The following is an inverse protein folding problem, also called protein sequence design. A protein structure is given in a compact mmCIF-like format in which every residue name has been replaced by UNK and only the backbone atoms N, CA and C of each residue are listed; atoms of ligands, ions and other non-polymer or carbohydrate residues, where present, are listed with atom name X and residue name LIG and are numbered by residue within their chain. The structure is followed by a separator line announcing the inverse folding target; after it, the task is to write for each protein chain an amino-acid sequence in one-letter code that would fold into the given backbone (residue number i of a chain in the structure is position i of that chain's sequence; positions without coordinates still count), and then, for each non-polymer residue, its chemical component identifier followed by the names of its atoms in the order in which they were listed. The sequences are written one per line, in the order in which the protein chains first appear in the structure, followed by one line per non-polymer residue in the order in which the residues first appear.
data_IF_329515116451
#
_entry.id   IF_329515116451
#
_cell.length_a   1.000
_cell.length_b   1.000
_cell.length_c   1.000
_cell.angle_alpha   90.00
_cell.angle_beta   90.00
_cell.angle_gamma   90.00
#
_symmetry.space_group_name_H-M   'P 1'
#
loop_
_entity.id
_entity.type
_entity.pdbx_description
1 polymer ?
#
# COMPACT_ATOMS: atom_id res chain seq x y z
N UNK A 1 -20.05 -27.08 -52.74
CA UNK A 1 -21.50 -27.30 -53.87
C UNK A 1 -21.85 -29.20 -53.30
N UNK A 2 -22.52 -29.36 -52.59
CA UNK A 2 -23.30 -30.70 -51.94
C UNK A 2 -23.65 -30.50 -50.46
N UNK A 3 -24.50 -30.50 -50.28
CA UNK A 3 -25.69 -30.82 -49.73
C UNK A 3 -25.70 -32.43 -48.55
N UNK A 4 -26.48 -32.60 -48.21
CA UNK A 4 -27.54 -32.59 -47.42
C UNK A 4 -27.54 -33.70 -46.20
N UNK A 5 -28.28 -32.57 -44.85
CA UNK A 5 -29.20 -33.56 -44.03
C UNK A 5 -29.05 -35.42 -43.70
N UNK A 6 -29.41 -35.61 -42.17
CA UNK A 6 -29.93 -36.27 -41.41
C UNK A 6 -30.10 -35.68 -40.06
N UNK A 7 -32.01 -35.13 -40.11
CA UNK A 7 -32.90 -36.12 -39.72
C UNK A 7 -32.91 -35.93 -37.97
N UNK A 8 -33.92 -34.97 -37.65
CA UNK A 8 -34.53 -35.03 -36.07
C UNK A 8 -35.61 -35.42 -35.91
N UNK A 9 -35.94 -36.80 -34.83
CA UNK A 9 -37.04 -36.99 -34.06
C UNK A 9 -37.45 -36.47 -32.93
N UNK A 10 -38.76 -36.18 -33.12
CA UNK A 10 -39.64 -35.84 -31.86
C UNK A 10 -39.21 -36.33 -30.65
N UNK A 11 -40.12 -36.34 -29.75
CA UNK A 11 -40.55 -36.23 -28.16
C UNK A 11 -40.11 -35.25 -27.21
N UNK A 12 -40.90 -34.64 -26.56
CA UNK A 12 -41.88 -34.44 -25.90
C UNK A 12 -41.72 -34.83 -24.73
N UNK A 13 -41.97 -34.26 -23.89
CA UNK A 13 -42.50 -33.81 -21.95
C UNK A 13 -42.46 -32.86 -22.18
N UNK A 14 -44.00 -31.97 -21.64
CA UNK A 14 -43.74 -30.83 -20.64
C UNK A 14 -44.24 -31.13 -19.36
N UNK A 15 -43.18 -30.39 -18.58
CA UNK A 15 -43.67 -30.65 -16.81
C UNK A 15 -43.49 -29.64 -16.44
N UNK A 16 -44.89 -29.16 -16.45
CA UNK A 16 -45.42 -27.93 -15.52
C UNK A 16 -45.08 -27.99 -14.01
N UNK A 17 -44.58 -26.93 -13.34
CA UNK A 17 -44.43 -26.65 -11.75
C UNK A 17 -43.55 -25.13 -11.69
N UNK A 18 -43.87 -24.38 -11.33
CA UNK A 18 -45.11 -24.08 -10.27
C UNK A 18 -43.98 -23.19 -9.88
N UNK A 19 -44.19 -22.12 -9.78
CA UNK A 19 -43.57 -20.23 -9.16
C UNK A 19 -44.35 -20.71 -7.52
N UNK A 20 -42.86 -20.93 -7.04
CA UNK A 20 -43.18 -20.51 -5.58
C UNK A 20 -42.33 -18.69 -4.89
N UNK A 21 -42.56 -18.26 -4.22
CA UNK A 21 -42.42 -16.94 -3.93
C UNK A 21 -41.02 -17.68 -3.00
N UNK A 22 -40.00 -17.08 -3.19
CA UNK A 22 -38.63 -17.26 -2.45
C UNK A 22 -38.52 -16.62 -1.18
N UNK A 23 -39.02 -17.02 -0.13
CA UNK A 23 -39.19 -16.30 1.20
C UNK A 23 -38.22 -15.81 2.04
N UNK A 24 -37.71 -14.64 2.20
CA UNK A 24 -36.71 -13.86 2.43
C UNK A 24 -36.10 -14.21 3.98
N UNK A 25 -34.78 -15.43 4.37
CA UNK A 25 -34.75 -15.65 5.45
C UNK A 25 -34.26 -14.20 6.39
N UNK A 26 -34.35 -14.07 7.25
CA UNK A 26 -34.07 -13.20 8.01
C UNK A 26 -33.13 -13.74 8.93
N UNK A 27 -32.37 -12.14 9.14
CA UNK A 27 -30.67 -12.52 9.71
C UNK A 27 -31.03 -12.38 11.28
N UNK A 28 -29.80 -13.29 12.15
CA UNK A 28 -29.73 -13.53 12.97
C UNK A 28 -29.26 -12.28 13.63
N UNK A 29 -30.09 -12.28 15.38
CA UNK A 29 -29.68 -11.02 16.08
C UNK A 29 -28.25 -10.72 16.01
N UNK A 30 -26.93 -9.89 16.44
CA UNK A 30 -26.38 -9.43 16.34
C UNK A 30 -26.05 -9.80 18.23
N UNK A 31 -25.19 -10.66 18.32
CA UNK A 31 -24.29 -10.70 19.38
C UNK A 31 -23.73 -9.67 19.98
N UNK A 32 -24.07 -8.95 21.15
CA UNK A 32 -23.99 -8.34 22.09
C UNK A 32 -22.90 -8.18 22.23
N UNK A 33 -21.36 -7.38 22.09
CA UNK A 33 -20.50 -7.96 22.93
C UNK A 33 -20.09 -8.10 24.28
N UNK A 34 -19.75 -9.30 24.89
CA UNK A 34 -19.65 -9.49 26.21
C UNK A 34 -18.52 -8.17 26.33
N UNK A 35 -19.07 -6.85 27.76
CA UNK A 35 -17.72 -6.83 28.14
C UNK A 35 -17.14 -7.23 29.26
N UNK A 36 -15.87 -7.20 29.45
CA UNK A 36 -14.63 -7.96 30.01
C UNK A 36 -13.53 -8.44 29.35
N UNK A 37 -12.27 -8.06 29.68
CA UNK A 37 -12.26 -7.90 31.34
C UNK A 37 -10.50 -7.41 30.91
N UNK A 38 -9.83 -5.96 30.97
CA UNK A 38 -8.58 -5.69 30.95
C UNK A 38 -8.37 -5.29 32.73
N UNK A 39 -7.44 -6.08 33.44
CA UNK A 39 -6.88 -6.07 34.67
C UNK A 39 -5.89 -6.71 34.76
N UNK A 40 -4.77 -5.85 34.78
CA UNK A 40 -3.50 -6.05 35.57
C UNK A 40 -2.37 -5.32 34.52
N UNK A 41 -1.63 -4.84 35.26
CA UNK A 41 -0.50 -3.98 34.54
C UNK A 41 0.93 -4.88 34.10
N UNK A 42 0.90 -4.84 32.64
CA UNK A 42 1.71 -5.71 31.96
C UNK A 42 3.39 -4.85 31.67
N UNK A 43 3.83 -5.54 32.57
CA UNK A 43 5.57 -4.97 32.58
C UNK A 43 6.47 -4.94 31.62
N UNK A 44 5.44 -4.41 30.41
CA UNK A 44 6.07 -3.42 29.16
C UNK A 44 5.69 -2.39 29.21
N UNK A 45 6.28 -1.53 29.49
CA UNK A 45 5.95 0.19 29.94
C UNK A 45 5.82 0.92 28.52
N UNK A 46 4.84 0.21 27.12
CA UNK A 46 4.91 0.85 26.24
C UNK A 46 3.76 1.54 26.56
N UNK A 47 4.17 2.49 26.70
CA UNK A 47 2.80 3.93 26.77
C UNK A 47 1.89 3.55 25.71
N UNK A 48 0.73 2.67 24.89
CA UNK A 48 0.21 2.63 23.97
C UNK A 48 -0.40 4.26 23.50
N UNK A 49 0.32 4.63 22.87
CA UNK A 49 -0.14 5.50 21.96
C UNK A 49 -0.89 5.05 20.86
N UNK A 50 -2.30 4.50 21.42
CA UNK A 50 -3.36 4.43 20.22
C UNK A 50 -2.91 5.19 19.34
N UNK A 51 -2.81 4.78 18.21
CA UNK A 51 -2.38 5.52 16.94
C UNK A 51 -4.01 5.72 16.87
N UNK A 52 -4.56 6.69 17.08
CA UNK A 52 -5.90 7.17 16.42
C UNK A 52 -5.91 8.03 15.49
N UNK A 53 -6.45 6.72 14.43
CA UNK A 53 -6.73 7.74 12.91
C UNK A 53 -7.83 8.79 12.84
N UNK A 54 -6.86 10.27 12.41
CA UNK A 54 -7.11 11.70 13.06
C UNK A 54 -7.28 12.30 11.83
N UNK A 55 -8.70 12.89 11.34
CA UNK A 55 -8.81 13.66 10.16
C UNK A 55 -8.11 15.51 10.94
N UNK A 56 -7.88 15.40 11.78
CA UNK A 56 -7.45 17.09 12.12
C UNK A 56 -6.17 17.23 12.27
N UNK A 57 -5.47 16.82 11.45
CA UNK A 57 -4.25 16.85 10.74
C UNK A 57 -3.61 18.32 10.69
N UNK A 58 -2.70 18.91 10.75
CA UNK A 58 -2.52 20.18 10.44
C UNK A 58 -2.11 20.05 8.89
N UNK A 59 -3.11 21.30 8.15
CA UNK A 59 -3.37 21.86 6.63
C UNK A 59 -2.25 22.16 5.72
N UNK A 60 -1.21 22.48 6.70
CA UNK A 60 -0.01 23.17 6.51
C UNK A 60 1.23 21.52 5.97
N UNK A 61 1.58 21.49 4.77
CA UNK A 61 2.43 20.30 4.43
C UNK A 61 3.40 20.12 5.22
N UNK A 62 4.28 20.88 5.71
CA UNK A 62 5.73 20.45 6.25
C UNK A 62 5.31 20.49 8.00
N UNK A 63 4.44 20.97 8.13
CA UNK A 63 3.67 20.54 9.96
C UNK A 63 3.11 19.24 9.88
N UNK A 64 2.98 19.22 8.70
CA UNK A 64 2.11 17.68 9.07
C UNK A 64 2.69 16.71 9.03
N UNK A 65 3.94 16.74 7.95
CA UNK A 65 5.29 15.87 7.64
C UNK A 65 6.03 15.62 9.01
N UNK A 66 6.06 16.49 9.89
CA UNK A 66 7.21 16.86 11.10
C UNK A 66 5.91 16.11 12.05
N UNK A 67 4.63 16.56 12.21
CA UNK A 67 4.02 15.74 13.13
C UNK A 67 3.92 14.02 12.87
N UNK A 68 3.42 14.14 11.63
CA UNK A 68 3.48 12.46 11.57
C UNK A 68 4.89 11.74 11.35
N UNK A 69 6.16 12.50 11.59
CA UNK A 69 7.45 11.68 11.48
C UNK A 69 7.79 11.35 12.98
N UNK A 70 7.35 12.53 13.98
CA UNK A 70 7.68 12.79 15.66
C UNK A 70 6.31 11.17 15.69
N UNK A 71 5.49 11.06 15.20
CA UNK A 71 4.32 10.04 15.85
C UNK A 71 4.56 8.31 15.49
N UNK A 72 5.49 8.33 14.05
CA UNK A 72 6.18 7.05 13.75
C UNK A 72 7.48 6.71 14.16
N UNK A 73 7.71 7.57 14.09
CA UNK A 73 9.56 7.53 15.22
C UNK A 73 8.93 7.15 16.94
N UNK A 74 8.17 7.35 17.66
CA UNK A 74 7.53 7.37 18.76
C UNK A 74 6.95 5.67 18.76
N UNK A 75 6.22 5.31 17.50
CA UNK A 75 5.50 3.82 17.56
C UNK A 75 6.73 3.01 17.35
N UNK A 76 7.84 3.59 16.43
CA UNK A 76 8.99 2.28 15.86
C UNK A 76 10.03 2.29 16.77
N UNK A 77 10.47 3.14 18.59
CA UNK A 77 11.27 3.18 18.88
C UNK A 77 11.63 1.57 19.65
N UNK A 78 12.76 1.55 19.30
CA UNK A 78 13.32 -0.10 19.91
C UNK A 78 12.17 -1.63 19.18
N UNK A 79 11.45 -1.12 18.20
CA UNK A 79 10.96 -2.16 17.08
C UNK A 79 12.08 -2.55 16.18
N UNK A 80 12.43 -4.09 16.30
CA UNK A 80 13.87 -4.16 15.54
C UNK A 80 13.28 -5.08 13.91
N UNK A 81 12.21 -5.58 13.82
CA UNK A 81 11.65 -6.22 13.10
C UNK A 81 10.99 -5.32 11.54
N UNK A 82 11.89 -4.97 10.83
CA UNK A 82 12.16 -4.18 9.57
C UNK A 82 10.61 -4.28 9.03
N UNK A 83 9.95 -5.33 8.70
CA UNK A 83 8.65 -5.60 8.01
C UNK A 83 7.65 -4.73 8.84
N UNK A 84 7.57 -5.14 10.08
CA UNK A 84 6.61 -4.04 11.17
C UNK A 84 6.82 -2.64 10.92
N UNK A 85 8.29 -2.62 10.94
CA UNK A 85 8.13 -1.32 10.68
C UNK A 85 8.09 -0.41 9.40
N UNK A 86 8.03 -1.41 8.12
CA UNK A 86 7.29 -0.97 6.99
C UNK A 86 6.16 -1.21 7.12
N UNK A 87 5.40 -2.07 7.62
CA UNK A 87 3.74 -1.87 7.74
C UNK A 87 3.75 -0.91 8.46
N UNK A 88 3.56 -0.76 9.51
CA UNK A 88 3.66 0.87 10.25
C UNK A 88 3.74 2.21 9.56
N UNK A 89 5.28 2.62 9.26
CA UNK A 89 5.16 4.13 8.16
C UNK A 89 4.02 3.97 6.77
N UNK A 90 4.31 2.74 6.27
CA UNK A 90 3.14 2.53 5.11
C UNK A 90 1.43 2.86 5.58
N UNK A 91 0.80 2.32 6.72
CA UNK A 91 0.01 2.67 7.12
C UNK A 91 -0.22 4.35 7.37
N UNK A 92 0.56 4.62 8.15
CA UNK A 92 0.71 6.15 9.28
C UNK A 92 0.71 6.83 7.96
N UNK A 93 1.08 7.02 7.20
CA UNK A 93 1.70 7.92 6.13
C UNK A 93 0.35 7.79 5.38
N UNK A 94 -0.15 6.96 4.69
CA UNK A 94 -1.62 6.50 4.08
C UNK A 94 -2.75 7.27 4.65
N UNK A 95 -2.92 6.96 6.09
CA UNK A 95 -3.65 7.75 6.85
C UNK A 95 -3.56 9.29 7.24
N UNK A 96 -2.49 10.01 6.68
CA UNK A 96 -2.07 10.91 7.05
C UNK A 96 -2.01 12.22 6.12
N UNK A 97 -2.19 11.27 4.63
CA UNK A 97 -2.61 12.37 3.31
C UNK A 97 -3.15 11.56 2.72
N UNK A 98 -4.76 12.25 2.48
CA UNK A 98 -5.62 12.08 1.94
C UNK A 98 -5.56 11.83 0.06
N UNK A 99 -4.41 12.27 -0.35
CA UNK A 99 -4.27 12.07 -1.81
C UNK A 99 -3.14 10.61 -2.28
N UNK A 100 -3.02 10.47 -1.01
CA UNK A 100 -1.90 8.81 -1.08
C UNK A 100 -3.07 8.03 -1.64
N UNK A 101 -2.73 7.43 -2.79
CA UNK A 101 -3.25 6.35 -3.42
C UNK A 101 -3.05 4.92 -3.47
N UNK A 102 -1.70 5.17 -3.38
CA UNK A 102 -0.97 3.74 -2.89
C UNK A 102 0.17 4.31 -2.00
N UNK A 103 0.48 3.65 -0.89
CA UNK A 103 2.00 3.92 -0.04
C UNK A 103 2.34 2.54 0.32
N UNK A 104 3.32 2.39 0.10
CA UNK A 104 3.86 1.13 0.61
C UNK A 104 5.96 0.96 0.24
N UNK A 105 6.08 -0.45 0.35
CA UNK A 105 7.43 -0.60 0.00
C UNK A 105 7.47 -2.08 -1.19
N UNK A 106 8.65 -1.52 -1.79
CA UNK A 106 9.02 -2.63 -2.33
C UNK A 106 10.59 -3.50 -2.05
N UNK A 107 10.75 -4.18 -1.83
CA UNK A 107 12.07 -4.66 -0.84
C UNK A 107 13.11 -5.37 -1.98
N UNK A 108 14.34 -5.38 -1.66
CA UNK A 108 15.00 -6.14 -2.83
C UNK A 108 14.89 -7.35 -2.64
N UNK A 109 14.23 -8.09 -3.54
CA UNK A 109 13.76 -9.76 -4.09
C UNK A 109 15.26 -10.44 -3.18
N UNK A 110 15.16 -11.33 -2.34
CA UNK A 110 15.97 -12.27 -1.87
C UNK A 110 16.24 -13.64 -2.60
N UNK A 111 15.53 -13.62 -3.83
CA UNK A 111 16.02 -14.40 -4.50
C UNK A 111 16.41 -14.22 -5.86
N UNK A 112 16.57 -12.68 -5.93
CA UNK A 112 16.87 -12.01 -7.64
C UNK A 112 17.34 -10.51 -6.91
N UNK A 113 18.70 -10.51 -6.61
CA UNK A 113 19.23 -8.92 -6.34
C UNK A 113 19.27 -7.86 -7.20
N UNK A 114 18.66 -7.93 -8.68
CA UNK A 114 18.68 -7.25 -9.62
C UNK A 114 16.80 -6.68 -9.34
N UNK A 115 16.48 -7.32 -8.44
CA UNK A 115 14.93 -7.18 -8.62
C UNK A 115 14.09 -6.61 -7.16
N UNK A 116 13.32 -5.71 -7.51
CA UNK A 116 12.41 -5.85 -6.02
C UNK A 116 11.10 -6.67 -6.47
N UNK A 117 10.57 -7.09 -5.35
CA UNK A 117 9.38 -7.69 -4.99
C UNK A 117 8.55 -6.54 -4.08
N UNK A 118 6.89 -6.71 -4.27
CA UNK A 118 6.02 -5.64 -2.97
C UNK A 118 6.82 -6.48 -1.82
N UNK A 119 6.24 -5.20 -1.09
CA UNK A 119 6.00 -5.55 0.42
C UNK A 119 4.80 -5.11 1.18
N UNK A 120 5.31 -4.33 2.66
CA UNK A 120 3.96 -4.30 3.35
C UNK A 120 3.46 -2.78 2.55
N UNK A 121 2.30 -2.83 1.56
CA UNK A 121 1.45 -1.42 1.58
C UNK A 121 0.30 -1.38 1.66
N UNK A 122 -0.55 -0.02 1.55
CA UNK A 122 -1.27 0.75 1.75
C UNK A 122 -2.17 0.87 -0.39
N UNK A 123 -3.36 0.05 -0.09
CA UNK A 123 -3.71 0.73 -1.75
C UNK A 123 -4.20 -0.51 -2.17
N UNK A 124 -4.50 -0.59 -3.58
CA UNK A 124 -4.70 -1.86 -4.67
C UNK A 124 -3.65 -2.50 -4.61
N UNK A 125 -4.02 -3.55 -5.10
CA UNK A 125 -2.95 -4.64 -6.30
C UNK A 125 -2.11 -3.66 -6.94
N UNK A 126 -0.41 -3.70 -6.81
CA UNK A 126 0.19 -3.21 -7.64
C UNK A 126 1.19 -4.48 -8.26
N UNK A 127 2.15 -4.00 -9.24
CA UNK A 127 3.11 -5.13 -9.57
C UNK A 127 3.68 -6.12 -8.59
N UNK A 128 3.72 -7.25 -8.71
CA UNK A 128 3.99 -7.96 -7.70
C UNK A 128 5.68 -8.15 -7.66
N UNK A 129 6.88 -7.51 -8.65
CA UNK A 129 8.01 -8.07 -9.07
C UNK A 129 8.21 -6.71 -10.02
N UNK A 130 9.59 -6.25 -9.51
CA UNK A 130 9.68 -4.74 -10.77
C UNK A 130 11.97 -4.78 -10.93
N UNK A 131 11.51 -5.07 -11.75
CA UNK A 131 13.60 -4.90 -12.38
C UNK A 131 13.72 -3.80 -12.25
N UNK A 132 15.50 -3.61 -11.29
CA UNK A 132 15.90 -2.39 -11.37
C UNK A 132 16.35 -1.72 -13.09
N UNK A 133 15.95 0.04 -12.71
CA UNK A 133 16.33 0.18 -14.59
C UNK A 133 14.61 0.15 -14.62
N UNK A 134 13.50 -0.51 -14.61
CA UNK A 134 12.52 -0.45 -15.29
C UNK A 134 11.18 0.32 -14.28
N UNK A 135 10.55 1.64 -14.64
CA UNK A 135 9.32 2.50 -14.42
C UNK A 135 10.08 3.02 -13.07
N UNK A 136 9.30 3.86 -12.65
CA UNK A 136 9.89 4.82 -11.47
C UNK A 136 10.75 4.06 -10.51
N UNK A 137 9.87 3.18 -10.02
CA UNK A 137 10.65 2.31 -8.67
C UNK A 137 11.85 1.47 -8.74
N UNK A 138 11.85 0.87 -10.60
CA UNK A 138 13.27 0.18 -10.30
C UNK A 138 14.00 1.30 -11.05
N UNK A 139 14.13 2.33 -11.65
CA UNK A 139 14.94 3.56 -11.84
C UNK A 139 15.81 4.06 -10.91
N UNK A 140 14.42 4.23 -9.32
CA UNK A 140 15.00 4.46 -8.30
C UNK A 140 16.02 3.87 -7.06
N UNK A 141 15.59 2.54 -7.49
CA UNK A 141 15.95 1.07 -6.89
C UNK A 141 17.34 1.35 -7.60
N UNK A 142 17.88 1.36 -8.75
CA UNK A 142 19.24 1.63 -9.56
C UNK A 142 20.41 2.42 -9.38
N UNK A 143 19.38 3.91 -9.73
CA UNK A 143 20.12 5.19 -9.20
C UNK A 143 20.75 5.38 -7.74
N UNK A 144 19.67 4.78 -6.77
CA UNK A 144 20.01 5.36 -5.38
C UNK A 144 19.55 7.08 -5.26
N UNK A 145 18.56 7.09 -5.64
CA UNK A 145 18.18 8.54 -6.15
C UNK A 145 16.37 8.74 -6.12
N UNK A 146 15.60 9.46 -4.90
CA UNK A 146 14.75 9.67 -5.08
C UNK A 146 14.56 10.44 -6.68
N UNK A 147 12.98 9.81 -7.19
CA UNK A 147 12.15 10.05 -8.33
C UNK A 147 11.04 10.72 -7.63
N UNK A 148 10.89 11.91 -8.60
CA UNK A 148 9.75 12.82 -8.56
C UNK A 148 9.22 13.06 -9.33
N UNK A 149 8.27 12.60 -9.84
CA UNK A 149 7.32 12.18 -11.15
C UNK A 149 6.14 12.92 -10.91
N UNK A 150 6.10 14.28 -12.04
CA UNK A 150 4.63 14.77 -11.92
C UNK A 150 3.68 14.47 -12.87
N UNK A 151 3.78 13.33 -13.83
CA UNK A 151 3.42 12.70 -14.92
C UNK A 151 3.75 11.46 -15.08
N UNK A 152 3.32 10.42 -14.40
CA UNK A 152 3.84 9.10 -14.51
C UNK A 152 3.73 8.84 -16.38
N UNK A 153 2.80 8.97 -16.80
CA UNK A 153 2.53 9.10 -18.21
C UNK A 153 3.60 9.29 -18.88
N UNK A 154 3.92 10.53 -19.04
CA UNK A 154 5.33 10.96 -19.41
C UNK A 154 6.74 10.48 -19.32
N UNK A 155 6.97 9.78 -18.38
CA UNK A 155 7.90 8.94 -17.81
C UNK A 155 8.39 7.85 -18.90
N UNK A 156 9.84 8.01 -19.41
CA UNK A 156 9.91 7.86 -19.81
C UNK A 156 10.09 5.88 -19.42
N UNK A 157 9.74 4.47 -20.48
CA UNK A 157 9.92 3.50 -19.50
C UNK A 157 9.02 2.87 -18.33
N UNK A 158 7.74 3.76 -18.29
CA UNK A 158 6.69 4.03 -17.07
C UNK A 158 6.54 2.30 -17.25
N UNK A 159 5.96 1.82 -16.27
CA UNK A 159 5.01 0.62 -15.87
C UNK A 159 4.02 0.92 -15.24
N UNK A 160 2.83 0.97 -15.94
CA UNK A 160 1.72 1.24 -14.67
C UNK A 160 1.31 -0.10 -14.12
N UNK A 161 1.34 0.03 -12.92
CA UNK A 161 0.83 -1.05 -12.35
C UNK A 161 -0.83 -0.68 -11.86
N UNK A 162 -1.19 0.47 -11.52
CA UNK A 162 -2.40 0.91 -11.39
C UNK A 162 -2.97 2.04 -12.68
N UNK A 163 -3.81 1.69 -13.35
CA UNK A 163 -4.36 3.01 -13.60
C UNK A 163 -4.73 4.59 -13.88
N UNK A 164 -4.92 4.50 -12.26
CA UNK A 164 -5.26 5.85 -11.35
C UNK A 164 -4.03 6.73 -11.19
N UNK A 165 -2.90 5.86 -11.33
CA UNK A 165 -1.44 6.40 -10.72
C UNK A 165 -1.44 7.74 -11.97
N UNK A 166 -1.34 8.66 -11.51
CA UNK A 166 -1.30 10.45 -12.57
C UNK A 166 -0.04 10.90 -11.78
N UNK A 167 0.36 10.85 -10.80
CA UNK A 167 1.80 11.29 -10.15
C UNK A 167 2.49 10.57 -9.17
N UNK A 168 3.50 10.31 -8.75
CA UNK A 168 4.70 9.08 -8.21
C UNK A 168 6.03 9.70 -7.76
N UNK A 169 5.68 9.33 -5.88
CA UNK A 169 7.21 9.61 -5.46
C UNK A 169 7.52 8.10 -5.21
N UNK A 170 9.56 8.21 -5.39
CA UNK A 170 10.08 7.04 -4.80
C UNK A 170 11.16 7.46 -4.06
N UNK A 171 10.74 6.79 -2.75
CA UNK A 171 12.07 6.84 -2.39
C UNK A 171 13.22 5.51 -2.03
N UNK A 172 14.78 5.99 -2.24
CA UNK A 172 15.23 4.08 -1.94
C UNK A 172 15.55 4.48 -0.37
N UNK A 173 15.29 3.18 0.07
CA UNK A 173 15.45 2.71 1.69
C UNK A 173 17.10 2.23 1.73
N UNK A 174 17.47 2.52 2.49
CA UNK A 174 18.91 1.99 3.12
C UNK A 174 19.37 1.70 4.30
N UNK A 175 19.71 1.05 5.08
CA UNK A 175 19.95 0.30 6.46
C UNK A 175 21.15 0.90 7.18
N UNK A 176 21.45 0.65 7.82
CA UNK A 176 22.11 1.48 8.74
C UNK A 176 23.94 1.46 7.89
N UNK A 177 23.58 0.05 7.35
CA UNK A 177 25.20 -0.62 6.32
C UNK A 177 24.91 0.63 5.10
N UNK A 178 24.24 1.20 4.82
CA UNK A 178 24.27 2.16 3.34
C UNK A 178 23.87 0.74 2.52
N UNK A 179 23.23 -0.23 3.00
CA UNK A 179 22.78 -1.27 1.45
C UNK A 179 21.41 -0.43 1.50
N UNK A 180 21.27 -0.79 0.07
CA UNK A 180 19.69 -0.88 -0.16
C UNK A 180 18.61 -2.11 0.02
N UNK A 181 17.72 -1.89 0.74
CA UNK A 181 16.94 -2.78 1.26
C UNK A 181 15.52 -2.81 0.68
N UNK A 182 15.20 -1.60 -0.01
CA UNK A 182 13.97 -1.13 -0.79
C UNK A 182 13.88 0.12 -1.75
N UNK A 183 12.98 0.09 -1.63
CA UNK A 183 12.05 1.59 -2.46
C UNK A 183 10.65 1.48 -1.54
N UNK A 184 10.69 2.90 -1.27
CA UNK A 184 9.20 3.42 -0.61
C UNK A 184 8.75 4.15 -1.27
N UNK A 185 7.57 3.77 -1.75
CA UNK A 185 6.92 4.42 -2.88
C UNK A 185 5.25 5.06 -2.64
N UNK A 186 4.77 6.23 -3.69
CA UNK A 186 3.62 6.57 -3.15
C UNK A 186 3.06 7.23 -4.54
N UNK A 187 1.88 6.87 -4.75
CA UNK A 187 1.48 6.99 -5.98
C UNK A 187 -0.01 8.41 -5.30
N UNK A 188 -0.35 9.30 -6.13
CA UNK A 188 -1.34 9.94 -6.27
C UNK A 188 -2.10 10.00 -7.37
N UNK A 189 -3.67 10.14 -7.52
CA UNK A 189 -4.43 10.09 -8.51
C UNK A 189 -4.68 11.47 -9.12
N UNK A 190 -3.96 12.81 -8.94
CA UNK A 190 -3.70 13.91 -9.09
C UNK A 190 -2.42 14.23 -9.69
N UNK A 191 -2.05 14.26 -11.23
CA UNK A 191 -0.52 14.85 -11.35
C UNK A 191 0.42 15.77 -10.21
N UNK A 192 1.26 15.82 -10.29
CA UNK A 192 2.15 17.22 -9.35
C UNK A 192 1.69 17.17 -8.20
N UNK A 193 1.06 16.07 -8.01
CA UNK A 193 0.97 16.26 -6.41
C UNK A 193 1.97 15.82 -5.20
N UNK A 194 3.14 15.99 -5.64
CA UNK A 194 4.23 15.76 -4.41
C UNK A 194 5.77 16.32 -5.34
N UNK A 195 6.17 17.53 -4.27
CA UNK A 195 7.39 18.72 -4.55
C UNK A 195 8.34 18.02 -3.57
N UNK A 196 9.42 18.87 -4.03
CA UNK A 196 10.18 19.03 -3.08
C UNK A 196 10.39 18.80 -1.43
N UNK A 197 9.26 19.26 -1.46
CA UNK A 197 9.40 19.39 0.38
C UNK A 197 8.74 17.82 1.11
N UNK A 198 7.90 17.58 -0.47
CA UNK A 198 7.84 16.11 -0.12
C UNK A 198 8.77 14.83 0.20
N UNK A 199 9.62 15.18 -1.09
CA UNK A 199 10.91 14.54 -1.20
C UNK A 199 11.87 15.21 0.12
N UNK A 200 12.41 15.83 0.35
CA UNK A 200 13.00 16.01 1.68
C UNK A 200 12.65 15.64 3.14
N UNK A 201 11.58 15.42 3.23
CA UNK A 201 10.51 14.72 4.29
C UNK A 201 10.29 13.19 4.42
N UNK A 202 9.95 12.61 3.00
CA UNK A 202 9.94 11.47 3.00
C UNK A 202 11.65 10.83 2.88
N UNK A 203 12.80 11.29 2.42
CA UNK A 203 14.04 11.31 2.76
C UNK A 203 14.30 11.28 4.20
N UNK A 204 14.36 11.85 4.68
CA UNK A 204 14.76 12.24 6.12
C UNK A 204 14.06 10.95 7.16
N UNK A 205 12.65 10.63 7.08
CA UNK A 205 11.91 9.91 7.40
C UNK A 205 12.48 8.17 7.52
N UNK A 206 12.50 7.74 6.01
CA UNK A 206 13.77 6.54 6.04
C UNK A 206 14.40 6.58 6.20
N UNK A 207 15.54 7.80 6.24
CA UNK A 207 16.78 7.70 7.12
C UNK A 207 16.81 7.16 8.54
N UNK A 208 15.48 7.95 8.86
CA UNK A 208 15.79 8.35 10.91
C UNK A 208 14.95 6.66 10.78
N UNK A 209 14.41 5.78 10.29
CA UNK A 209 13.46 4.72 10.55
C UNK A 209 14.34 3.28 9.93
N UNK A 210 15.15 3.61 9.33
CA UNK A 210 15.95 2.51 8.42
C UNK A 210 17.60 2.63 8.75
N UNK A 211 17.72 4.01 8.53
CA UNK A 211 19.44 4.44 8.63
C UNK A 211 20.11 4.30 9.59
N UNK A 212 19.12 4.42 10.87
CA UNK A 212 19.61 4.40 12.18
C UNK A 212 20.20 2.84 13.07
N UNK A 213 21.46 2.36 13.15
CA UNK A 213 21.38 1.59 13.76
C UNK A 213 20.88 1.33 15.26
#
# INVERSE_FOLDING_TARGET
MKTAAAAAREGGAQCRGGDRPRQARAAPPRRQARRGLYGGPDRFGVLALAYVARNDRPADKAARYAEIEGEILAVLDGEPNVTARMATVASMLADAFDHYFWTGFYVVAPDRADELVVGPYQGTLGCLRIAFGRGVCGTAAATRTTQVVEDVHAFPGHIACDSRSASEIVVPVLDASGTLIGVFDVDAATPAAFDAEDQVALERLMARVFGAG
#
